data_IF_592197263628
#
_entry.id   IF_592197263628
#
_cell.length_a   1.000
_cell.length_b   1.000
_cell.length_c   1.000
_cell.angle_alpha   90.00
_cell.angle_beta   90.00
_cell.angle_gamma   90.00
#
_symmetry.space_group_name_H-M   'P 1'
#
loop_
_entity.id
_entity.type
_entity.pdbx_description
1 polymer ?
#
# COMPACT_ATOMS: atom_id res chain seq x y z
N UNK A 1 1.38 13.23 18.96
CA UNK A 1 2.48 13.64 18.02
C UNK A 1 2.22 14.67 16.67
N UNK A 2 2.96 15.43 16.74
CA UNK A 2 2.72 16.50 16.19
C UNK A 2 3.37 15.85 14.62
N UNK A 3 2.57 16.94 13.51
CA UNK A 3 2.92 15.97 12.39
C UNK A 3 4.85 16.35 11.47
N UNK A 4 5.46 17.50 12.24
CA UNK A 4 6.46 17.12 12.11
C UNK A 4 7.12 16.26 12.37
N UNK A 5 6.44 15.19 13.48
CA UNK A 5 7.29 14.22 14.51
C UNK A 5 6.75 13.20 13.10
N UNK A 6 5.62 13.14 12.84
CA UNK A 6 5.27 12.10 11.84
C UNK A 6 6.34 12.05 10.43
N UNK A 7 6.20 13.51 9.93
CA UNK A 7 6.86 13.92 8.81
C UNK A 7 8.32 12.83 8.58
N UNK A 8 9.40 13.05 10.44
CA UNK A 8 10.31 12.66 10.48
C UNK A 8 10.63 11.23 10.48
N UNK A 9 9.56 10.47 10.97
CA UNK A 9 9.06 9.18 11.47
C UNK A 9 9.36 8.40 9.60
N UNK A 10 8.03 9.08 8.86
CA UNK A 10 8.18 8.38 7.61
C UNK A 10 9.33 8.74 6.82
N UNK A 11 10.17 9.53 6.62
CA UNK A 11 11.06 10.27 5.78
C UNK A 11 12.47 9.34 6.31
N UNK A 12 12.51 9.27 8.38
CA UNK A 12 13.36 7.94 8.61
C UNK A 12 13.72 5.98 7.90
N UNK A 13 12.15 6.21 7.25
CA UNK A 13 11.45 4.70 6.96
C UNK A 13 11.67 4.17 5.65
N UNK A 14 12.14 5.36 4.64
CA UNK A 14 11.52 5.79 3.48
C UNK A 14 13.18 4.31 2.97
N UNK A 15 14.11 4.79 3.52
CA UNK A 15 15.31 4.04 3.23
C UNK A 15 15.43 2.37 3.76
N UNK A 16 14.62 2.08 4.41
CA UNK A 16 14.39 0.96 5.26
C UNK A 16 13.18 0.48 4.31
N UNK A 17 12.53 0.83 3.84
CA UNK A 17 11.37 0.23 2.64
C UNK A 17 12.33 -0.61 1.25
N UNK A 18 13.20 1.09 0.91
CA UNK A 18 13.82 0.46 -0.61
C UNK A 18 14.95 -0.53 -0.06
N UNK A 19 15.56 -0.51 1.05
CA UNK A 19 16.57 -1.82 1.18
C UNK A 19 15.86 -3.54 1.65
N UNK A 20 14.80 -3.16 2.43
CA UNK A 20 13.93 -4.42 2.52
C UNK A 20 12.70 -4.79 0.79
N UNK A 21 12.63 -4.00 -0.21
CA UNK A 21 12.54 -4.40 -0.97
C UNK A 21 13.85 -5.11 -1.63
N UNK A 22 14.56 -4.50 -1.79
CA UNK A 22 15.74 -5.09 -2.51
C UNK A 22 16.35 -6.54 -1.90
N UNK A 23 16.25 -6.60 -0.55
CA UNK A 23 16.71 -8.30 0.11
C UNK A 23 14.80 -9.03 -0.77
N UNK A 24 13.75 -8.52 -0.55
CA UNK A 24 12.90 -9.24 -1.13
C UNK A 24 12.92 -9.14 -2.68
N UNK A 25 13.07 -8.79 -3.79
CA UNK A 25 13.93 -9.22 -5.07
C UNK A 25 15.19 -10.03 -4.77
N UNK A 26 16.02 -9.82 -4.20
CA UNK A 26 17.05 -10.73 -3.60
C UNK A 26 16.92 -12.19 -3.27
N UNK A 27 16.09 -12.61 -2.57
CA UNK A 27 15.17 -13.61 -1.99
C UNK A 27 14.74 -13.94 -2.75
N UNK A 28 13.95 -13.96 -3.61
CA UNK A 28 13.12 -14.17 -4.77
C UNK A 28 14.25 -14.85 -6.12
N UNK A 29 15.08 -14.17 -6.55
CA UNK A 29 15.90 -14.58 -7.32
C UNK A 29 16.99 -16.12 -6.63
N UNK A 30 17.02 -16.11 -5.18
CA UNK A 30 17.85 -17.05 -4.91
C UNK A 30 17.08 -18.19 -4.66
N UNK A 31 15.52 -18.31 -4.58
CA UNK A 31 14.18 -19.56 -4.33
C UNK A 31 13.86 -19.09 -2.95
N UNK A 32 12.49 -19.03 -3.00
CA UNK A 32 12.02 -18.58 -1.97
C UNK A 32 11.77 -19.75 -1.41
N UNK A 33 11.45 -20.16 0.19
CA UNK A 33 10.95 -21.45 0.92
C UNK A 33 9.48 -21.18 1.24
N UNK A 34 8.32 -22.05 0.98
CA UNK A 34 6.91 -21.66 0.73
C UNK A 34 6.20 -21.79 2.42
N UNK A 35 5.08 -21.60 2.54
CA UNK A 35 3.96 -22.54 3.65
C UNK A 35 2.90 -21.92 3.39
N UNK A 36 1.93 -22.36 3.71
CA UNK A 36 0.72 -22.35 3.72
C UNK A 36 0.15 -22.36 5.25
N UNK A 37 -0.36 -20.92 5.23
CA UNK A 37 -0.94 -20.74 6.62
C UNK A 37 -2.34 -21.28 7.42
N UNK A 38 -2.64 -21.26 8.48
CA UNK A 38 -3.71 -22.24 8.53
C UNK A 38 -5.29 -21.61 8.15
N UNK A 39 -5.53 -20.59 7.35
CA UNK A 39 -6.38 -19.68 6.97
C UNK A 39 -6.06 -19.84 4.96
N UNK A 40 -5.52 -21.02 5.15
CA UNK A 40 -4.88 -21.22 3.38
C UNK A 40 -4.16 -19.98 2.28
N UNK A 41 -3.65 -19.14 3.21
CA UNK A 41 -2.67 -18.16 2.43
C UNK A 41 -1.93 -18.34 2.23
N UNK A 42 -0.68 -18.07 1.77
CA UNK A 42 0.39 -18.57 1.42
C UNK A 42 1.58 -17.80 2.25
N UNK A 43 2.86 -18.13 2.96
CA UNK A 43 3.70 -17.06 2.92
C UNK A 43 5.22 -17.44 2.53
N UNK A 44 6.13 -16.57 2.50
CA UNK A 44 7.51 -17.02 2.42
C UNK A 44 8.38 -16.52 3.13
N UNK A 45 9.52 -17.22 2.77
CA UNK A 45 11.03 -16.24 3.94
C UNK A 45 10.85 -14.75 3.36
N UNK A 46 10.54 -14.32 2.43
CA UNK A 46 10.27 -12.46 2.02
C UNK A 46 9.70 -12.53 2.76
N UNK A 47 8.39 -12.68 2.95
CA UNK A 47 7.55 -11.72 3.46
C UNK A 47 8.12 -11.64 5.13
N UNK A 48 8.34 -12.53 6.10
CA UNK A 48 8.91 -13.02 7.14
C UNK A 48 10.13 -12.16 7.28
N UNK A 49 11.16 -12.11 6.27
CA UNK A 49 12.07 -10.85 6.57
C UNK A 49 11.75 -9.55 6.30
N UNK A 50 11.18 -9.20 5.75
CA UNK A 50 10.35 -7.63 5.15
C UNK A 50 9.52 -8.11 6.77
N UNK A 51 9.12 -8.20 7.17
CA UNK A 51 8.34 -8.18 8.24
C UNK A 51 9.52 -7.94 9.40
N UNK A 52 10.37 -8.58 9.46
CA UNK A 52 11.77 -8.34 10.24
C UNK A 52 12.14 -7.05 10.28
N UNK A 53 12.45 -6.61 9.26
CA UNK A 53 13.57 -5.13 9.03
C UNK A 53 12.26 -4.53 9.35
N UNK A 54 11.32 -4.14 8.73
CA UNK A 54 10.22 -3.08 8.98
C UNK A 54 10.02 -2.93 10.43
N UNK A 55 9.76 -4.13 11.09
CA UNK A 55 9.06 -4.23 12.59
C UNK A 55 10.36 -3.54 13.44
N UNK A 56 11.45 -3.71 13.21
CA UNK A 56 12.65 -3.44 14.16
C UNK A 56 12.93 -2.05 13.85
N UNK A 57 13.12 -1.55 12.45
CA UNK A 57 13.28 0.11 12.52
C UNK A 57 12.10 0.79 13.50
N UNK A 58 10.79 0.49 12.73
CA UNK A 58 9.61 0.95 13.46
C UNK A 58 9.71 1.23 14.91
N UNK A 59 10.41 0.08 15.84
CA UNK A 59 10.06 -0.55 17.27
C UNK A 59 11.23 0.61 17.36
N UNK A 60 12.58 1.04 16.95
CA UNK A 60 13.52 1.86 17.09
C UNK A 60 12.66 3.41 17.09
N UNK A 61 12.02 3.62 16.10
CA UNK A 61 11.19 5.20 15.99
C UNK A 61 10.11 5.42 16.89
N UNK A 62 9.33 4.36 16.90
CA UNK A 62 8.10 4.58 18.22
C UNK A 62 7.95 3.25 18.85
N UNK A 63 9.19 3.25 19.88
CA UNK A 63 8.73 1.98 20.79
C UNK A 63 7.34 1.91 21.58
N UNK A 64 6.96 3.13 22.09
CA UNK A 64 5.71 2.81 22.33
C UNK A 64 4.44 2.60 21.92
N UNK A 65 4.50 2.43 20.23
CA UNK A 65 3.51 2.73 19.47
C UNK A 65 3.52 0.73 18.68
N UNK A 66 2.13 -0.40 19.34
CA UNK A 66 2.44 -1.33 18.87
C UNK A 66 2.43 -1.67 17.48
N UNK A 67 2.73 -2.63 17.14
CA UNK A 67 2.15 -3.16 15.40
C UNK A 67 1.72 -4.44 15.42
N UNK A 68 0.91 -4.12 14.15
CA UNK A 68 -0.57 -5.11 13.58
C UNK A 68 0.43 -5.55 12.62
N UNK A 69 0.90 -6.81 12.21
CA UNK A 69 1.49 -7.05 11.21
C UNK A 69 0.57 -8.43 10.62
N UNK A 70 0.27 -8.34 9.37
CA UNK A 70 -0.49 -9.65 8.70
C UNK A 70 0.62 -11.15 9.24
N UNK A 71 2.07 -10.66 9.04
CA UNK A 71 2.52 -12.26 9.90
C UNK A 71 2.51 -12.36 11.08
N UNK A 72 2.58 -11.29 12.06
CA UNK A 72 2.42 -11.79 13.34
C UNK A 72 0.82 -11.84 13.51
N UNK A 73 0.93 -12.65 14.89
CA UNK A 73 -0.58 -12.56 15.69
C UNK A 73 -0.20 -12.30 16.95
N UNK A 74 0.70 -11.48 17.29
CA UNK A 74 0.79 -10.77 18.93
C UNK A 74 -0.15 -9.62 19.27
N UNK A 75 -0.62 -9.09 17.94
CA UNK A 75 -1.81 -7.52 18.49
C UNK A 75 -2.65 -8.16 17.54
N UNK A 76 -3.03 -8.43 17.05
CA UNK A 76 -4.27 -8.82 16.06
C UNK A 76 -5.67 -8.78 17.03
N UNK A 77 -5.59 -9.49 17.89
CA UNK A 77 -6.98 -10.16 18.69
C UNK A 77 -7.18 -8.89 19.61
N UNK A 78 -6.34 -7.93 19.86
CA UNK A 78 -6.56 -6.86 20.22
C UNK A 78 -7.67 -5.44 19.92
N UNK A 79 -8.96 -5.86 19.97
CA UNK A 79 -9.59 -4.95 19.22
C UNK A 79 -9.88 -3.53 19.80
N UNK A 80 -9.13 -3.37 20.76
CA UNK A 80 -9.14 -1.73 21.29
C UNK A 80 -7.63 -1.09 21.19
N UNK A 81 -6.75 -1.05 20.13
CA UNK A 81 -5.86 -0.19 19.62
C UNK A 81 -6.29 1.35 19.11
N UNK A 82 -5.47 2.09 19.65
CA UNK A 82 -6.72 3.39 18.99
C UNK A 82 -5.02 4.03 18.46
N UNK A 83 -3.60 3.74 18.70
CA UNK A 83 -2.20 3.83 18.26
C UNK A 83 -1.45 2.62 17.62
N UNK A 84 -1.36 2.53 16.60
CA UNK A 84 -0.58 1.29 16.66
C UNK A 84 -0.35 1.26 14.54
N UNK A 85 0.70 0.61 14.44
CA UNK A 85 1.58 0.27 12.79
C UNK A 85 0.47 -0.71 12.72
N UNK A 86 -0.02 -0.71 11.27
CA UNK A 86 -0.59 -1.79 10.69
C UNK A 86 0.54 -1.91 9.17
N UNK A 87 1.21 -3.38 9.12
CA UNK A 87 2.15 -3.61 8.52
C UNK A 87 1.88 -4.72 7.45
N UNK A 88 1.87 -4.90 5.96
CA UNK A 88 1.77 -5.66 4.96
C UNK A 88 3.05 -5.95 4.15
N UNK A 89 3.64 -7.15 5.19
CA UNK A 89 5.15 -7.41 4.26
C UNK A 89 5.24 -7.34 2.76
N UNK A 90 4.48 -7.86 2.04
CA UNK A 90 4.00 -8.46 0.77
C UNK A 90 2.54 -8.76 0.60
N UNK A 91 2.08 -7.81 -0.01
CA UNK A 91 1.04 -7.18 -0.52
C UNK A 91 0.86 -7.93 -1.59
N UNK A 92 0.27 -9.10 -1.74
CA UNK A 92 0.37 -9.58 -3.32
C UNK A 92 1.71 -10.84 -3.27
N UNK A 93 1.44 -11.97 -2.16
CA UNK A 93 2.37 -12.64 -1.57
C UNK A 93 2.36 -13.40 -3.27
N UNK A 94 0.84 -13.87 -3.30
CA UNK A 94 0.87 -15.39 -4.25
C UNK A 94 1.89 -14.50 -5.50
N UNK A 95 1.55 -13.04 -6.08
CA UNK A 95 1.83 -12.91 -7.02
C UNK A 95 3.56 -12.84 -7.03
N UNK A 96 4.38 -12.68 -5.95
CA UNK A 96 5.46 -12.70 -5.25
C UNK A 96 5.94 -14.14 -5.10
N UNK A 97 5.18 -14.90 -4.93
CA UNK A 97 5.92 -16.46 -5.04
C UNK A 97 6.67 -16.70 -6.37
N UNK A 98 5.62 -16.44 -7.05
CA UNK A 98 4.78 -16.99 -8.92
C UNK A 98 5.74 -16.03 -9.53
N UNK A 99 6.94 -15.47 -9.20
CA UNK A 99 7.71 -14.62 -10.08
C UNK A 99 7.36 -13.21 -10.89
N UNK A 100 6.31 -12.94 -10.11
CA UNK A 100 5.19 -11.90 -11.02
C UNK A 100 5.63 -10.59 -9.66
N UNK A 101 5.34 -9.27 -11.00
CA UNK A 101 5.67 -8.07 -10.27
C UNK A 101 5.09 -7.09 -9.95
N UNK A 102 4.10 -7.67 -9.93
CA UNK A 102 2.53 -6.96 -8.83
C UNK A 102 2.38 -7.28 -7.49
N UNK A 103 3.52 -6.73 -6.67
CA UNK A 103 3.77 -6.62 -4.93
C UNK A 103 4.38 -5.79 -4.33
N UNK A 104 3.67 -5.50 -2.91
CA UNK A 104 4.05 -4.11 -2.83
C UNK A 104 4.33 -4.44 -0.72
N UNK A 105 5.23 -3.57 -0.52
CA UNK A 105 5.59 -3.54 0.81
C UNK A 105 4.98 -1.93 1.30
N UNK A 106 3.85 -2.54 2.55
CA UNK A 106 3.18 -1.46 2.68
C UNK A 106 3.07 -1.46 4.49
N UNK A 107 2.80 0.10 5.04
CA UNK A 107 2.97 0.44 6.45
C UNK A 107 2.26 1.87 6.41
N UNK A 108 1.25 1.33 7.56
CA UNK A 108 0.05 2.34 7.72
C UNK A 108 0.40 2.96 9.35
N UNK A 109 0.40 4.16 9.65
CA UNK A 109 0.20 4.96 10.98
C UNK A 109 -0.81 4.92 11.37
N UNK A 110 -1.49 4.85 12.52
CA UNK A 110 -2.46 5.09 12.84
C UNK A 110 -2.75 5.98 14.13
N UNK A 111 -3.41 6.75 13.97
CA UNK A 111 -3.31 7.28 15.32
C UNK A 111 -4.75 7.84 16.10
N UNK A 112 -5.15 7.52 17.22
CA UNK A 112 -6.44 7.49 17.59
C UNK A 112 -7.37 7.33 17.02
N UNK A 113 -6.92 6.09 16.15
CA UNK A 113 -7.94 5.24 15.23
C UNK A 113 -8.22 6.12 14.19
N UNK A 114 -7.28 7.33 13.52
CA UNK A 114 -7.08 7.26 12.19
C UNK A 114 -5.98 7.62 11.84
N UNK A 115 -5.63 7.25 10.24
CA UNK A 115 -4.63 6.92 9.46
C UNK A 115 -4.02 8.17 9.65
N UNK A 116 -2.54 8.69 9.96
CA UNK A 116 -1.75 9.68 9.74
C UNK A 116 -0.52 9.39 8.44
N UNK A 117 -0.18 8.09 8.70
CA UNK A 117 0.83 8.50 7.55
C UNK A 117 0.58 6.63 7.01
N UNK A 118 1.30 6.89 5.72
CA UNK A 118 1.28 5.84 4.97
C UNK A 118 2.67 5.31 4.12
N UNK A 119 3.42 4.43 4.27
CA UNK A 119 4.13 4.41 2.85
C UNK A 119 4.21 2.71 2.57
N UNK A 120 4.32 2.98 0.76
CA UNK A 120 4.15 1.77 0.08
C UNK A 120 5.13 2.30 -1.19
N UNK A 121 5.52 0.60 -1.37
CA UNK A 121 6.98 0.24 -1.77
C UNK A 121 6.56 -0.67 -3.10
N UNK A 122 6.81 -0.47 -4.64
CA UNK A 122 6.90 -1.44 -5.23
C UNK A 122 8.16 -1.33 -5.39
N UNK A 123 8.58 -2.89 -5.07
CA UNK A 123 10.15 -3.00 -5.42
C UNK A 123 10.54 -3.27 -6.58
N UNK A 124 9.39 -4.50 -7.45
CA UNK A 124 9.47 -4.68 -8.87
C UNK A 124 9.25 -3.49 -9.90
N UNK A 125 8.70 -2.35 -9.68
CA UNK A 125 8.64 -1.31 -10.52
C UNK A 125 9.53 -0.18 -9.88
N UNK A 126 10.12 -0.31 -8.79
CA UNK A 126 11.26 0.62 -8.13
C UNK A 126 10.47 2.01 -8.19
N UNK A 127 9.03 1.99 -6.75
CA UNK A 127 8.47 2.93 -7.07
C UNK A 127 8.18 3.00 -5.33
N UNK A 128 8.04 4.17 -5.07
CA UNK A 128 8.17 4.26 -3.48
C UNK A 128 6.92 5.78 -2.91
N UNK A 129 6.04 5.27 -2.83
CA UNK A 129 5.26 6.23 -2.49
C UNK A 129 5.09 6.65 -1.03
N UNK A 130 5.04 7.94 -0.29
CA UNK A 130 4.74 7.83 1.14
C UNK A 130 4.00 9.31 1.22
N UNK A 131 3.54 9.17 2.72
CA UNK A 131 2.91 10.47 3.12
C UNK A 131 2.67 10.55 4.60
N UNK A 132 2.30 11.48 5.08
CA UNK A 132 2.53 12.14 6.52
C UNK A 132 1.61 13.52 6.83
N UNK A 133 0.14 13.26 6.30
CA UNK A 133 -1.14 13.82 6.93
C UNK A 133 -1.58 14.74 5.40
N UNK A 134 -2.63 15.45 5.82
CA UNK A 134 -3.26 15.78 4.54
C UNK A 134 -2.46 16.56 3.88
N UNK A 135 -2.70 16.74 2.65
CA UNK A 135 -1.99 17.32 1.39
C UNK A 135 -0.18 17.04 1.39
N UNK A 136 0.28 15.79 1.87
CA UNK A 136 1.90 15.84 1.91
C UNK A 136 1.52 14.53 1.48
N UNK A 137 1.54 13.85 0.02
CA UNK A 137 1.35 12.86 -0.55
C UNK A 137 2.69 13.26 -1.52
N UNK A 138 3.29 11.80 -1.80
CA UNK A 138 4.85 11.97 -2.47
C UNK A 138 4.92 10.78 -3.35
N UNK A 139 5.55 10.95 -4.29
CA UNK A 139 6.50 9.83 -4.76
C UNK A 139 7.91 9.80 -5.08
N UNK A 140 8.79 9.02 -4.63
CA UNK A 140 10.29 9.54 -4.54
C UNK A 140 10.71 9.59 -6.24
N UNK A 141 11.21 9.57 -6.63
CA UNK A 141 11.88 9.73 -7.89
C UNK A 141 13.10 10.25 -8.29
N UNK A 142 13.45 9.25 -8.76
CA UNK A 142 15.08 9.33 -8.70
C UNK A 142 15.65 10.32 -7.52
N UNK A 143 15.50 9.40 -6.03
CA UNK A 143 15.87 9.88 -5.06
C UNK A 143 15.13 11.23 -4.50
N UNK A 144 14.31 11.97 -5.03
CA UNK A 144 13.51 13.44 -4.91
C UNK A 144 11.98 13.16 -4.65
N UNK A 145 11.55 13.55 -3.68
CA UNK A 145 10.38 13.65 -3.12
C UNK A 145 9.20 14.50 -4.63
N UNK A 146 8.29 13.95 -5.35
CA UNK A 146 7.57 14.66 -5.87
C UNK A 146 6.46 14.45 -5.28
N UNK A 147 6.14 15.83 -4.97
CA UNK A 147 4.13 15.60 -4.87
C UNK A 147 3.50 15.21 -5.32
N UNK A 148 2.61 14.53 -5.22
CA UNK A 148 0.98 14.30 -5.78
C UNK A 148 0.17 15.22 -6.34
N UNK A 149 -0.10 15.23 -7.19
CA UNK A 149 -1.20 16.09 -7.76
C UNK A 149 -2.01 15.37 -9.02
N UNK A 150 -3.18 14.87 -8.65
CA UNK A 150 -3.96 14.15 -9.71
C UNK A 150 -5.41 15.35 -10.00
N UNK A 151 -5.22 16.61 -10.32
CA UNK A 151 -5.89 17.22 -10.10
C UNK A 151 -5.41 17.51 -11.59
N UNK A 152 -4.61 17.41 -12.40
CA UNK A 152 -4.11 17.91 -13.71
C UNK A 152 -3.93 16.73 -14.80
N UNK A 153 -4.62 15.43 -14.83
CA UNK A 153 -4.50 14.91 -16.08
C UNK A 153 -6.33 14.42 -15.84
N UNK A 154 -7.21 14.59 -15.69
CA UNK A 154 -8.24 14.29 -15.62
C UNK A 154 -9.17 14.73 -16.95
N UNK A 155 -9.45 13.89 -17.76
CA UNK A 155 -9.66 13.55 -19.16
C UNK A 155 -11.16 13.53 -19.27
N UNK A 156 -12.67 13.79 -19.14
CA UNK A 156 -13.92 13.42 -19.65
C UNK A 156 -14.12 12.51 -20.55
N UNK A 157 -13.33 12.75 -21.32
CA UNK A 157 -13.33 12.12 -22.67
C UNK A 157 -12.49 10.71 -22.90
N UNK A 158 -11.59 10.20 -22.25
CA UNK A 158 -10.36 9.53 -21.86
C UNK A 158 -10.42 9.01 -20.27
N UNK A 159 -11.72 8.36 -19.54
CA UNK A 159 -11.32 8.11 -18.19
C UNK A 159 -10.74 6.75 -18.66
N UNK A 160 -9.72 6.29 -17.61
CA UNK A 160 -9.18 5.09 -17.75
C UNK A 160 -8.76 4.49 -16.04
N UNK A 161 -9.33 3.45 -15.83
CA UNK A 161 -9.31 2.94 -15.04
C UNK A 161 -7.98 1.69 -14.16
N UNK A 162 -7.84 1.59 -13.38
CA UNK A 162 -7.51 0.06 -13.11
C UNK A 162 -8.73 -0.66 -12.49
N UNK A 163 -8.22 -2.21 -12.56
CA UNK A 163 -9.33 -3.54 -12.18
C UNK A 163 -8.56 -4.57 -11.86
N UNK A 164 -8.69 -5.00 -10.74
CA UNK A 164 -8.41 -6.34 -10.00
C UNK A 164 -7.94 -7.37 -11.24
N UNK A 165 -9.09 -7.50 -11.97
CA UNK A 165 -9.17 -8.69 -12.66
C UNK A 165 -9.80 -8.03 -14.54
N UNK A 166 -9.14 -8.86 -15.12
CA UNK A 166 -9.22 -8.72 -16.69
C UNK A 166 -10.51 -9.31 -17.12
N UNK A 167 -11.11 -10.60 -16.10
CA UNK A 167 -12.67 -10.55 -16.37
C UNK A 167 -13.75 -9.37 -15.47
N UNK A 168 -13.87 -8.56 -15.94
CA UNK A 168 -15.05 -7.50 -15.58
C UNK A 168 -16.58 -7.88 -14.98
N UNK A 169 -16.71 -8.20 -13.59
CA UNK A 169 -17.89 -8.50 -13.17
C UNK A 169 -19.29 -7.80 -13.99
N UNK A 170 -20.14 -8.63 -14.72
CA UNK A 170 -21.55 -7.56 -14.87
C UNK A 170 -21.92 -6.15 -13.96
N UNK A 171 -21.66 -6.17 -12.94
CA UNK A 171 -22.12 -5.13 -11.95
C UNK A 171 -20.86 -4.05 -12.28
N UNK A 172 -19.86 -4.65 -11.85
CA UNK A 172 -18.76 -3.66 -12.49
C UNK A 172 -19.13 -2.54 -13.73
N UNK A 173 -19.17 -4.06 -14.95
CA UNK A 173 -19.23 -3.42 -16.26
C UNK A 173 -20.27 -2.39 -15.87
N UNK A 174 -21.36 -2.68 -15.73
CA UNK A 174 -22.22 -1.87 -15.68
C UNK A 174 -22.37 -0.14 -15.62
N UNK A 175 -21.39 0.11 -14.03
CA UNK A 175 -20.70 1.13 -13.11
C UNK A 175 -19.41 1.98 -14.58
N UNK A 176 -18.55 1.02 -15.00
CA UNK A 176 -18.03 1.19 -16.25
C UNK A 176 -18.85 2.04 -17.39
N UNK A 177 -19.74 1.35 -17.59
CA UNK A 177 -20.42 2.28 -18.36
C UNK A 177 -21.40 3.70 -18.12
N UNK A 178 -21.81 3.45 -17.17
CA UNK A 178 -22.13 4.83 -16.42
C UNK A 178 -20.94 5.81 -16.52
N UNK A 179 -19.80 5.62 -15.79
CA UNK A 179 -18.76 6.29 -15.61
C UNK A 179 -18.21 6.89 -16.91
N UNK A 180 -18.26 6.29 -18.03
CA UNK A 180 -18.34 6.44 -19.52
C UNK A 180 -16.79 5.97 -20.03
N UNK A 181 -16.19 4.76 -18.42
CA UNK A 181 -14.78 4.03 -18.68
C UNK A 181 -14.14 3.81 -20.15
N UNK A 182 -13.33 4.36 -20.84
CA UNK A 182 -12.85 3.88 -21.87
C UNK A 182 -12.06 2.94 -21.98
N UNK A 183 -10.63 2.75 -21.03
CA UNK A 183 -10.05 1.92 -20.38
C UNK A 183 -9.66 1.25 -19.76
N UNK A 184 -9.67 0.06 -19.10
CA UNK A 184 -9.13 -0.18 -17.82
C UNK A 184 -7.76 -0.92 -18.27
N UNK A 185 -6.90 -1.25 -16.78
CA UNK A 185 -5.38 -1.89 -16.95
C UNK A 185 -5.79 -2.64 -15.64
N UNK A 186 -5.10 -4.02 -15.59
CA UNK A 186 -5.14 -4.87 -14.65
C UNK A 186 -4.11 -4.61 -13.59
N UNK A 187 -4.48 -4.67 -12.27
CA UNK A 187 -3.22 -4.33 -11.24
C UNK A 187 -3.27 -4.67 -10.09
N UNK A 188 -2.42 -5.51 -9.74
CA UNK A 188 -3.29 -6.03 -8.07
C UNK A 188 -2.50 -5.31 -7.19
N UNK A 189 -1.85 -5.82 -6.06
CA UNK A 189 -1.55 -5.32 -4.76
C UNK A 189 -1.90 -3.43 -4.76
N UNK A 190 -1.17 -3.36 -3.41
CA UNK A 190 -1.90 -1.80 -3.21
C UNK A 190 -1.09 -0.52 -4.30
N UNK A 191 -0.31 -1.04 -5.29
CA UNK A 191 0.11 -0.09 -6.04
C UNK A 191 -0.68 0.70 -7.38
N UNK A 192 -1.98 -0.10 -7.50
CA UNK A 192 -3.31 0.53 -7.87
C UNK A 192 -3.46 1.66 -7.17
N UNK A 193 -3.51 1.76 -6.19
CA UNK A 193 -4.27 3.20 -5.48
C UNK A 193 -3.29 4.10 -5.72
N UNK A 194 -1.85 4.03 -5.43
CA UNK A 194 -0.92 4.48 -5.79
C UNK A 194 -0.82 5.37 -7.19
N UNK A 195 -0.95 4.48 -8.06
CA UNK A 195 -1.07 5.31 -9.58
C UNK A 195 -2.35 5.63 -9.72
N UNK A 196 -3.95 5.85 -9.24
CA UNK A 196 -4.77 6.63 -9.28
C UNK A 196 -4.26 8.12 -8.06
N UNK A 197 -3.51 8.30 -7.25
CA UNK A 197 -2.65 9.29 -6.33
C UNK A 197 -2.00 9.89 -7.57
N UNK A 198 -1.52 9.47 -8.02
CA UNK A 198 -0.27 10.16 -8.78
C UNK A 198 -1.28 10.49 -10.33
N UNK A 199 -2.37 10.56 -10.56
CA UNK A 199 -3.31 11.17 -11.70
C UNK A 199 -2.91 10.06 -12.95
N UNK A 200 -2.42 9.15 -12.98
CA UNK A 200 -1.64 8.34 -13.77
C UNK A 200 -3.17 7.26 -14.23
N UNK A 201 -4.12 6.99 -13.61
CA UNK A 201 -6.01 6.57 -13.62
C UNK A 201 -6.70 7.60 -13.00
N UNK A 202 -8.14 7.27 -12.97
CA UNK A 202 -8.65 7.97 -12.82
C UNK A 202 -9.69 7.03 -11.75
N UNK A 203 -9.85 5.86 -11.42
CA UNK A 203 -10.41 5.16 -10.27
C UNK A 203 -9.87 3.79 -10.70
N UNK A 204 -11.02 2.74 -9.34
CA UNK A 204 -10.88 2.03 -9.55
C UNK A 204 -12.37 1.12 -8.44
N UNK A 205 -12.98 0.04 -9.22
CA UNK A 205 -14.16 0.20 -8.74
C UNK A 205 -13.22 -1.18 -7.77
N UNK A 206 -13.62 -1.31 -6.30
CA UNK A 206 -13.42 -2.74 -5.85
C UNK A 206 -14.93 -3.36 -5.24
N UNK A 207 -14.43 -4.87 -5.29
CA UNK A 207 -15.35 -5.80 -4.92
C UNK A 207 -14.86 -5.35 -3.28
N UNK A 208 -16.00 -6.18 -2.17
CA UNK A 208 -15.28 -5.74 -0.85
C UNK A 208 -14.97 -7.12 -0.09
N UNK A 209 -13.19 -7.00 -0.36
CA UNK A 209 -12.11 -7.80 -0.23
C UNK A 209 -11.11 -7.49 0.85
N UNK A 210 -10.76 -5.95 0.55
CA UNK A 210 -9.93 -5.56 1.52
C UNK A 210 -9.69 -5.65 2.89
N UNK A 211 -8.73 -6.13 3.55
CA UNK A 211 -7.90 -6.08 4.77
C UNK A 211 -8.34 -4.95 5.10
N UNK A 212 -7.87 -4.62 6.81
CA UNK A 212 -7.32 -3.28 7.02
C UNK A 212 -5.89 -2.55 6.86
N UNK A 213 -5.33 -3.07 6.77
CA UNK A 213 -3.81 -3.21 6.34
C UNK A 213 -3.78 -2.81 4.65
N UNK A 214 -4.54 -3.24 3.83
CA UNK A 214 -4.86 -2.79 2.38
C UNK A 214 -5.20 -1.52 2.20
N UNK A 215 -5.91 -1.07 3.36
CA UNK A 215 -6.76 0.41 3.56
C UNK A 215 -5.83 1.12 4.09
N UNK A 216 -5.49 1.06 5.30
CA UNK A 216 -4.89 2.49 6.24
C UNK A 216 -4.05 2.65 5.88
N UNK A 217 -3.15 2.11 4.56
CA UNK A 217 -1.46 2.81 4.48
C UNK A 217 -2.06 3.15 3.05
N UNK A 218 -2.94 3.42 2.65
CA UNK A 218 -3.47 4.29 1.13
C UNK A 218 -4.97 5.55 1.27
N UNK A 219 -4.92 5.20 2.49
CA UNK A 219 -6.01 6.48 3.12
C UNK A 219 -5.43 7.95 2.73
N UNK A 220 -4.26 7.91 3.41
CA UNK A 220 -3.50 8.87 3.05
C UNK A 220 -2.60 9.46 1.96
N UNK A 221 -2.22 8.32 1.45
CA UNK A 221 -1.61 8.19 -0.17
C UNK A 221 -2.09 8.44 -1.34
N UNK A 222 -3.19 8.83 -1.10
CA UNK A 222 -4.50 9.44 -2.16
C UNK A 222 -4.73 10.57 -1.49
N UNK A 223 -5.02 11.73 -2.07
CA UNK A 223 -5.01 13.07 -2.07
C UNK A 223 -6.42 12.49 -2.14
N UNK A 224 -7.46 12.41 -1.18
CA UNK A 224 -9.00 12.22 -1.33
C UNK A 224 -9.48 13.37 -1.50
N UNK A 225 -10.79 13.31 -2.81
CA UNK A 225 -12.00 14.72 -2.78
C UNK A 225 -12.24 14.12 -1.14
N UNK A 226 -12.05 15.60 -0.90
CA UNK A 226 -12.82 15.81 0.66
C UNK A 226 -14.16 14.94 0.73
N UNK A 227 -14.62 14.54 2.11
CA UNK A 227 -15.71 13.42 2.43
C UNK A 227 -16.90 14.71 2.32
N UNK A 228 -17.26 15.64 1.00
CA UNK A 228 -18.28 16.55 1.13
C UNK A 228 -19.34 15.63 -0.02
N UNK A 229 -18.79 14.68 -0.54
CA UNK A 229 -19.81 14.13 -1.36
C UNK A 229 -20.15 12.35 -1.26
N UNK A 230 -21.01 12.93 0.01
CA UNK A 230 -22.38 11.56 0.29
C UNK A 230 -23.19 11.93 -0.05
#
# INVERSE_FOLDING_TARGET
MTQSDIKKIVENLIQTFLDAGKISIDLRKKGLTKEIKSDNTPVSNGDLEVNKILSKKILSLTPNIPIVSEETSENKSKNNLENFWLIDPIDGTYDYINDLDEFTINAGLIIQKKPVAGLIYAPAKNRMFYSYGDDFSFELINGEPIKLDNSKNFDKNEIKFVSYSNKIKPEINEIYKKLNVKKYVRMKSSLKFCVIAAGEYDGYVAEPRASEWDIACLLYTSPSPRDDVI
#
